data_IF_800629879650
#
_entry.id   IF_800629879650
#
_cell.length_a   1.000
_cell.length_b   1.000
_cell.length_c   1.000
_cell.angle_alpha   90.00
_cell.angle_beta   90.00
_cell.angle_gamma   90.00
#
_symmetry.space_group_name_H-M   'P 1'
#
loop_
_entity.id
_entity.type
_entity.pdbx_description
1 polymer ?
#
# COMPACT_ATOMS: atom_id res chain seq x y z
N UNK A 1 -1.83 -19.27 9.87
CA UNK A 1 -0.87 -18.63 9.66
C UNK A 1 -0.64 -18.27 8.18
N UNK A 2 -0.51 -17.16 8.11
CA UNK A 2 -0.64 -16.71 6.60
C UNK A 2 1.04 -17.04 5.74
N UNK A 3 1.28 -17.53 5.05
CA UNK A 3 2.85 -17.74 4.65
C UNK A 3 3.74 -16.55 3.94
N UNK A 4 5.31 -16.84 4.12
CA UNK A 4 5.43 -15.50 3.97
C UNK A 4 5.44 -15.06 2.37
N UNK A 5 4.77 -16.23 1.67
CA UNK A 5 5.02 -15.87 0.37
C UNK A 5 2.97 -15.53 -0.20
N UNK A 6 2.56 -15.97 0.39
CA UNK A 6 0.88 -15.55 0.68
C UNK A 6 0.92 -13.81 0.86
N UNK A 7 1.95 -13.18 1.91
CA UNK A 7 1.97 -11.95 2.21
C UNK A 7 2.28 -10.98 1.20
N UNK A 8 3.92 -11.77 0.75
CA UNK A 8 4.67 -11.07 -0.44
C UNK A 8 3.26 -10.70 -1.97
N UNK A 9 2.78 -12.00 -2.19
CA UNK A 9 1.95 -12.11 -3.02
C UNK A 9 0.70 -11.05 -2.77
N UNK A 10 -0.02 -10.64 -1.83
CA UNK A 10 -0.98 -9.66 -1.18
C UNK A 10 -0.56 -8.08 -1.05
N UNK A 11 0.89 -8.02 -0.68
CA UNK A 11 1.51 -6.72 -1.35
C UNK A 11 1.46 -6.19 -2.61
N UNK A 12 2.19 -6.92 -3.59
CA UNK A 12 2.54 -6.98 -4.51
C UNK A 12 1.08 -6.39 -5.63
N UNK A 13 0.12 -7.01 -5.07
CA UNK A 13 -1.23 -6.97 -5.42
C UNK A 13 -2.18 -5.63 -4.75
N UNK A 14 -1.97 -4.97 -3.36
CA UNK A 14 -2.60 -4.22 -3.25
C UNK A 14 -1.39 -2.90 -3.96
N UNK A 15 0.20 -2.86 -4.12
CA UNK A 15 0.59 -2.08 -4.91
C UNK A 15 0.10 -2.00 -6.37
N UNK A 16 -0.13 -2.98 -7.09
CA UNK A 16 -0.66 -2.67 -8.39
C UNK A 16 -2.38 -2.33 -8.38
N UNK A 17 -3.15 -2.27 -7.30
CA UNK A 17 -3.78 -1.69 -7.20
C UNK A 17 -3.92 -0.01 -6.88
N UNK A 18 -3.27 0.28 -6.62
CA UNK A 18 -2.66 1.73 -6.15
C UNK A 18 -1.86 2.43 -7.86
N UNK A 19 -1.58 1.86 -8.72
CA UNK A 19 -0.81 1.94 -9.87
C UNK A 19 -2.59 2.67 -10.82
N UNK A 20 -3.37 2.05 -10.38
CA UNK A 20 -4.51 2.74 -11.25
C UNK A 20 -5.91 2.50 -10.04
N UNK A 21 -5.41 3.99 -9.36
CA UNK A 21 -6.29 4.20 -7.86
C UNK A 21 -7.90 4.58 -8.59
N UNK A 22 -9.03 3.43 -7.96
CA UNK A 22 -10.33 4.13 -8.32
C UNK A 22 -10.55 5.11 -7.90
N UNK A 23 -11.84 5.42 -8.78
CA UNK A 23 -12.44 7.00 -8.43
C UNK A 23 -13.16 7.23 -6.74
N UNK A 24 -13.78 5.51 -7.32
CA UNK A 24 -14.17 5.73 -5.71
C UNK A 24 -13.40 5.60 -4.35
N UNK A 25 -14.14 6.99 -3.59
CA UNK A 25 -13.24 7.32 -2.20
C UNK A 25 -13.11 5.58 -1.14
N UNK A 26 -14.29 5.28 -0.95
CA UNK A 26 -14.36 3.62 -0.13
C UNK A 26 -13.26 2.80 -0.53
N UNK A 27 -13.46 2.68 -1.59
CA UNK A 27 -12.53 1.72 -2.75
C UNK A 27 -11.19 1.99 -2.64
N UNK A 28 -10.89 2.81 -2.29
CA UNK A 28 -9.45 3.92 -2.53
C UNK A 28 -9.07 3.18 -0.85
N UNK A 29 -9.93 4.40 -0.06
CA UNK A 29 -9.41 3.76 1.33
C UNK A 29 -9.35 2.51 1.95
N UNK A 30 -10.26 1.11 1.67
CA UNK A 30 -10.13 -0.26 1.47
C UNK A 30 -8.82 -0.65 0.87
N UNK A 31 -8.27 0.25 -0.48
CA UNK A 31 -7.04 -0.43 -0.92
C UNK A 31 -5.96 -0.29 -0.12
N UNK A 32 -5.80 1.22 0.44
CA UNK A 32 -5.01 1.75 1.24
C UNK A 32 -4.38 1.14 2.69
N UNK A 33 -5.71 1.00 3.40
CA UNK A 33 -5.85 -0.19 4.51
C UNK A 33 -5.39 -1.43 4.34
N UNK A 34 -5.57 -1.80 3.14
CA UNK A 34 -5.09 -3.57 2.77
C UNK A 34 -3.51 -2.87 2.35
N UNK A 35 -3.43 -2.00 2.14
CA UNK A 35 -1.44 -1.80 1.78
C UNK A 35 -0.82 -1.36 2.92
N UNK A 36 -1.75 -1.00 4.06
CA UNK A 36 -0.79 -0.42 5.53
C UNK A 36 -0.91 -1.91 6.62
N UNK A 37 -1.75 -2.76 6.30
CA UNK A 37 -1.75 -4.05 6.88
C UNK A 37 -0.61 -4.58 6.41
N UNK A 38 -0.39 -4.58 5.06
CA UNK A 38 0.62 -5.53 4.49
C UNK A 38 2.18 -4.86 4.58
N UNK A 39 2.29 -4.11 4.45
CA UNK A 39 3.00 -2.48 5.20
C UNK A 39 3.86 -3.45 6.50
N UNK A 40 2.95 -3.03 7.38
CA UNK A 40 3.14 -3.15 8.65
C UNK A 40 3.28 -4.87 8.91
N UNK A 41 3.39 -5.30 7.84
CA UNK A 41 3.81 -7.29 8.54
C UNK A 41 5.08 -7.44 7.43
N UNK A 42 5.46 -6.37 6.51
CA UNK A 42 6.79 -6.49 6.05
C UNK A 42 7.57 -5.95 6.84
N UNK A 43 7.27 -4.80 7.40
CA UNK A 43 8.73 -4.06 8.22
C UNK A 43 9.07 -5.04 9.39
N UNK A 44 7.62 -5.89 9.90
CA UNK A 44 8.46 -7.00 11.43
C UNK A 44 8.87 -8.35 10.61
N UNK A 45 9.46 -8.22 9.17
CA UNK A 45 9.63 -9.18 8.87
C UNK A 45 11.12 -9.48 8.21
N UNK A 46 12.07 -10.31 8.70
CA UNK A 46 13.58 -9.98 8.26
C UNK A 46 13.82 -10.61 6.22
N UNK A 47 12.47 -10.59 5.72
CA UNK A 47 12.82 -11.21 4.44
C UNK A 47 13.22 -10.19 3.07
N UNK A 48 14.00 -10.75 2.43
CA UNK A 48 14.25 -10.00 1.04
C UNK A 48 13.42 -9.58 0.37
N UNK A 49 12.73 -11.27 -0.05
CA UNK A 49 11.43 -11.07 -1.11
C UNK A 49 10.17 -10.37 -0.78
N UNK A 50 10.14 -9.96 0.79
CA UNK A 50 9.22 -9.02 1.13
C UNK A 50 9.19 -7.49 0.62
N UNK A 51 10.57 -7.48 0.84
CA UNK A 51 10.99 -5.85 1.08
C UNK A 51 10.66 -5.69 -0.68
N UNK A 52 11.08 -6.55 -1.62
CA UNK A 52 10.74 -6.43 -3.21
C UNK A 52 9.16 -6.59 -3.52
N UNK A 53 8.32 -7.12 -2.59
CA UNK A 53 7.25 -7.10 -3.01
C UNK A 53 6.37 -5.77 -2.37
N UNK A 54 7.60 -4.75 -1.35
CA UNK A 54 6.79 -3.78 -1.03
C UNK A 54 6.99 -2.15 -2.05
N UNK A 55 7.91 -2.68 -3.09
CA UNK A 55 8.20 -1.51 -3.80
C UNK A 55 7.41 -0.74 -4.82
N UNK A 56 6.41 -1.82 -5.19
CA UNK A 56 5.52 -1.39 -6.10
C UNK A 56 4.35 -0.51 -5.29
N UNK A 57 4.15 -0.71 -4.04
CA UNK A 57 3.14 0.13 -3.01
C UNK A 57 4.11 1.51 -2.83
N UNK A 58 5.12 1.57 -2.33
CA UNK A 58 5.72 2.75 -1.73
C UNK A 58 6.23 3.74 -2.91
N UNK A 59 6.25 2.92 -4.43
CA UNK A 59 6.27 3.85 -5.34
C UNK A 59 5.24 4.39 -5.83
N UNK A 60 4.45 3.97 -5.66
CA UNK A 60 2.37 4.46 -5.96
C UNK A 60 2.25 5.45 -5.17
N UNK A 61 2.13 5.25 -3.97
CA UNK A 61 2.25 5.93 -2.63
C UNK A 61 2.79 7.34 -3.18
N UNK A 62 3.78 7.29 -3.52
CA UNK A 62 4.14 8.63 -3.97
C UNK A 62 4.27 9.77 -5.07
N UNK A 63 3.16 8.65 -5.76
CA UNK A 63 2.29 9.63 -6.97
C UNK A 63 1.98 11.17 -6.32
N UNK A 64 1.90 12.15 -7.46
CA UNK A 64 1.46 13.41 -7.14
C UNK A 64 -0.25 13.42 -7.23
N UNK A 65 -0.84 12.49 -7.68
CA UNK A 65 -2.00 11.97 -8.33
C UNK A 65 -2.55 11.54 -6.93
N UNK A 66 -2.05 10.82 -6.21
CA UNK A 66 -2.73 10.08 -4.20
C UNK A 66 -2.20 11.75 -3.25
N UNK A 67 -0.94 12.27 -3.30
CA UNK A 67 -0.04 13.22 -2.57
C UNK A 67 -1.37 14.40 -2.65
N UNK A 68 -1.45 14.50 -3.91
CA UNK A 68 -2.49 15.79 -4.00
C UNK A 68 -3.87 15.62 -3.86
N UNK A 69 -4.16 14.46 -3.88
CA UNK A 69 -5.85 13.58 -3.57
C UNK A 69 -6.75 15.05 -2.86
N UNK A 70 -7.89 14.96 -3.46
CA UNK A 70 -8.82 16.30 -2.86
C UNK A 70 -9.54 16.12 -1.16
N UNK A 71 -9.59 14.65 -0.98
CA UNK A 71 -9.69 14.17 -0.19
C UNK A 71 -9.16 14.34 0.94
N UNK A 72 -9.07 14.69 2.42
CA UNK A 72 -8.32 15.04 3.25
C UNK A 72 -7.99 13.32 4.19
N UNK A 73 -8.86 13.07 4.17
CA UNK A 73 -8.48 11.60 5.06
C UNK A 73 -7.94 10.12 3.94
N UNK A 74 -8.09 10.94 2.33
CA UNK A 74 -6.58 10.10 1.87
C UNK A 74 -5.38 10.61 2.22
N UNK A 75 -5.26 11.94 2.24
CA UNK A 75 -4.16 12.53 2.04
C UNK A 75 -3.22 12.18 3.91
N UNK A 76 -4.43 11.92 4.65
CA UNK A 76 -3.67 11.59 6.19
C UNK A 76 -3.88 9.84 5.82
N UNK A 77 -4.50 8.94 5.46
CA UNK A 77 -4.07 7.82 5.26
C UNK A 77 -2.64 7.38 4.76
N UNK A 78 -2.25 8.49 3.47
CA UNK A 78 -0.98 8.02 2.68
C UNK A 78 0.15 8.65 3.68
N UNK A 79 0.03 10.09 3.99
CA UNK A 79 1.23 10.34 5.26
C UNK A 79 1.89 9.54 6.23
N UNK A 80 0.59 8.96 6.75
CA UNK A 80 0.81 7.77 7.84
C UNK A 80 1.42 6.33 7.35
N UNK A 81 1.27 5.68 5.95
CA UNK A 81 1.91 4.77 5.62
C UNK A 81 3.34 5.35 5.02
N UNK A 82 3.89 6.48 4.89
CA UNK A 82 5.07 6.97 4.78
C UNK A 82 6.07 7.43 5.83
N UNK A 83 5.58 7.24 7.26
CA UNK A 83 6.53 7.56 8.58
C UNK A 83 7.11 6.02 9.09
#
# INVERSE_FOLDING_TARGET
>A
LMSKDDLGIMSYRAGKKLEQPPHSKNVLLDILEEAEICLSMVEQSDSEIMQYAVNPSMTHLAMPELLRHPNPDVRLVLVKLQE
#
